data_IF_005254237446
#
_entry.id   IF_005254237446
#
_cell.length_a   1.000
_cell.length_b   1.000
_cell.length_c   1.000
_cell.angle_alpha   90.00
_cell.angle_beta   90.00
_cell.angle_gamma   90.00
#
_symmetry.space_group_name_H-M   'P 1'
#
loop_
_entity.id
_entity.type
_entity.pdbx_description
1 polymer ?
#
# COMPACT_ATOMS: atom_id res chain seq x y z
N UNK A 1 -10.50 6.58 -16.71
CA UNK A 1 -9.51 7.80 -16.20
C UNK A 1 -8.24 6.67 -17.55
N UNK A 2 -7.69 8.10 -18.02
CA UNK A 2 -6.65 7.43 -18.50
C UNK A 2 -5.67 7.05 -17.67
N UNK A 3 -4.97 6.40 -17.67
CA UNK A 3 -3.36 5.58 -17.06
C UNK A 3 -2.46 5.51 -17.56
N UNK A 4 -1.48 5.51 -16.71
CA UNK A 4 -0.22 4.51 -17.23
C UNK A 4 -0.38 3.64 -16.26
N UNK A 5 0.36 2.55 -17.21
CA UNK A 5 0.70 1.54 -16.76
C UNK A 5 2.20 0.91 -16.83
N UNK A 6 2.39 0.77 -15.42
CA UNK A 6 3.71 0.58 -15.01
C UNK A 6 4.03 -0.96 -14.79
N UNK A 7 5.11 -1.40 -15.14
CA UNK A 7 5.92 -2.70 -14.77
C UNK A 7 6.69 -2.63 -13.99
N UNK A 8 6.68 -2.93 -12.54
CA UNK A 8 7.44 -2.67 -11.50
C UNK A 8 7.93 -4.17 -10.74
N UNK A 9 9.33 -4.17 -11.78
CA UNK A 9 9.90 -5.46 -11.11
C UNK A 9 10.52 -5.03 -9.80
N UNK A 10 10.78 -5.88 -8.82
CA UNK A 10 11.39 -5.58 -7.85
C UNK A 10 12.57 -6.08 -7.58
N UNK A 11 13.75 -4.87 -6.88
CA UNK A 11 14.95 -5.07 -7.09
C UNK A 11 15.63 -6.59 -6.31
N UNK A 12 16.79 -7.01 -6.38
CA UNK A 12 17.11 -8.37 -5.37
C UNK A 12 17.06 -8.58 -4.24
N UNK A 13 17.82 -6.92 -3.89
CA UNK A 13 17.97 -6.90 -2.33
C UNK A 13 16.58 -6.61 -2.03
N UNK A 14 15.27 -6.52 -2.23
CA UNK A 14 13.87 -6.12 -1.86
C UNK A 14 13.58 -7.78 -1.32
N UNK A 15 14.36 -9.14 -1.63
CA UNK A 15 14.15 -10.20 -1.17
C UNK A 15 12.13 -10.28 -1.76
N UNK A 16 12.02 -9.47 -2.30
CA UNK A 16 10.08 -9.73 -2.36
C UNK A 16 9.26 -11.21 -2.79
N UNK A 17 8.56 -11.75 -2.71
CA UNK A 17 7.69 -12.88 -2.66
C UNK A 17 6.61 -12.50 -4.30
N UNK A 18 6.95 -11.55 -4.46
CA UNK A 18 6.57 -11.15 -6.19
C UNK A 18 7.60 -11.19 -6.76
N UNK A 19 7.06 -11.70 -8.51
CA UNK A 19 8.11 -11.29 -9.71
C UNK A 19 7.77 -9.88 -9.71
N UNK A 20 6.84 -9.65 -10.09
CA UNK A 20 5.73 -8.09 -10.55
C UNK A 20 4.89 -7.43 -9.91
N UNK A 21 5.07 -6.71 -10.20
CA UNK A 21 3.44 -5.35 -10.04
C UNK A 21 3.09 -4.80 -11.93
N UNK A 22 2.19 -4.84 -12.19
CA UNK A 22 1.20 -3.85 -13.17
C UNK A 22 0.67 -3.10 -12.30
N UNK A 23 0.97 -1.52 -12.08
CA UNK A 23 0.05 -0.78 -11.56
C UNK A 23 0.12 0.55 -12.41
N UNK A 24 -1.61 0.29 -12.23
CA UNK A 24 -2.60 1.75 -13.31
C UNK A 24 -2.34 2.93 -12.45
N UNK A 25 -1.76 4.11 -12.96
CA UNK A 25 -1.22 5.34 -12.47
C UNK A 25 -2.08 6.18 -12.90
N UNK A 26 -3.24 6.57 -12.07
CA UNK A 26 -4.07 8.06 -13.03
C UNK A 26 -2.85 9.16 -13.59
N UNK A 27 -3.41 9.51 -15.12
CA UNK A 27 -2.39 10.62 -15.38
C UNK A 27 -2.61 11.92 -14.42
N UNK A 28 -3.94 12.30 -14.13
CA UNK A 28 -3.75 13.63 -13.61
C UNK A 28 -3.24 13.56 -12.34
N UNK A 29 -3.97 13.05 -11.31
CA UNK A 29 -3.02 12.96 -9.99
C UNK A 29 -2.10 12.49 -9.73
N UNK A 30 -1.73 11.28 -10.63
CA UNK A 30 -0.37 10.56 -10.35
C UNK A 30 -0.54 9.44 -9.44
N UNK A 31 -2.07 9.23 -9.06
CA UNK A 31 -2.13 8.19 -8.01
C UNK A 31 -2.37 6.96 -8.38
N UNK A 32 -1.81 5.79 -7.60
CA UNK A 32 -2.18 4.32 -8.46
C UNK A 32 -3.96 4.38 -8.13
N UNK A 33 -4.23 3.28 -9.04
CA UNK A 33 -5.74 3.09 -8.88
C UNK A 33 -5.81 1.66 -8.29
N UNK A 34 -4.91 1.11 -9.11
CA UNK A 34 -5.04 -0.63 -9.57
C UNK A 34 -4.03 -0.86 -9.31
N UNK A 35 -3.51 -2.23 -8.76
CA UNK A 35 -2.41 -3.22 -8.84
C UNK A 35 -2.64 -4.48 -9.08
N UNK A 36 -1.65 -5.07 -9.90
CA UNK A 36 -1.73 -6.76 -10.23
C UNK A 36 -0.59 -7.21 -9.82
N UNK A 37 -0.54 -7.63 -8.76
CA UNK A 37 0.97 -8.46 -8.12
C UNK A 37 0.73 -10.17 -8.52
N UNK A 38 2.26 -10.27 -9.05
CA UNK A 38 2.50 -11.65 -9.62
C UNK A 38 2.88 -12.26 -8.28
N UNK A 39 3.03 -13.75 -8.35
CA UNK A 39 3.68 -14.56 -7.33
C UNK A 39 5.28 -15.03 -8.62
N UNK A 40 6.44 -15.15 -7.98
CA UNK A 40 7.73 -16.30 -8.46
C UNK A 40 7.27 -17.09 -9.54
N UNK A 41 6.37 -17.65 -9.64
CA UNK A 41 5.95 -18.28 -10.95
C UNK A 41 5.34 -17.62 -12.09
N UNK A 42 5.03 -16.22 -12.23
CA UNK A 42 4.66 -15.60 -12.84
C UNK A 42 2.71 -15.54 -12.47
N UNK A 43 2.62 -15.79 -12.27
CA UNK A 43 0.80 -16.77 -11.88
C UNK A 43 0.52 -15.31 -11.51
N UNK A 44 -0.71 -14.43 -11.82
CA UNK A 44 -1.50 -13.63 -10.87
C UNK A 44 -2.34 -13.83 -9.68
N UNK A 45 -1.65 -12.99 -8.55
CA UNK A 45 -1.56 -13.65 -6.99
C UNK A 45 -2.39 -13.23 -6.35
N UNK A 46 -2.56 -11.64 -6.53
CA UNK A 46 -3.50 -10.53 -5.89
C UNK A 46 -3.95 -9.43 -6.77
N UNK A 47 -5.13 -8.98 -6.43
CA UNK A 47 -6.07 -8.01 -7.00
C UNK A 47 -5.64 -6.80 -5.97
N UNK A 48 -5.81 -5.70 -6.36
CA UNK A 48 -5.62 -4.14 -5.15
C UNK A 48 -6.39 -3.03 -6.08
N UNK A 49 -7.22 -2.28 -5.06
CA UNK A 49 -7.80 -1.46 -5.68
C UNK A 49 -7.28 0.00 -4.53
N UNK A 50 -7.09 0.85 -5.10
CA UNK A 50 -6.66 1.77 -4.08
C UNK A 50 -7.78 3.13 -4.24
N UNK A 51 -8.15 3.48 -3.45
CA UNK A 51 -9.15 5.29 -3.01
C UNK A 51 -8.21 5.81 -2.40
N UNK A 52 -7.82 7.52 -2.86
CA UNK A 52 -7.03 8.48 -2.22
C UNK A 52 -8.39 9.93 -2.14
N UNK A 53 -7.79 10.54 -0.88
CA UNK A 53 -8.41 11.42 -0.60
C UNK A 53 -7.51 12.57 -0.36
N UNK A 54 -8.23 13.90 -0.43
CA UNK A 54 -7.29 15.25 -0.44
C UNK A 54 -7.16 15.25 0.47
N UNK A 55 -6.18 15.68 2.25
CA UNK A 55 -5.91 16.03 2.94
C UNK A 55 -4.75 17.21 2.90
N UNK A 56 -5.25 18.64 3.48
CA UNK A 56 -4.47 19.40 2.77
C UNK A 56 -4.10 19.62 1.56
N UNK A 57 -2.38 19.56 1.41
CA UNK A 57 -1.58 19.24 0.04
C UNK A 57 -1.32 18.01 -0.22
N UNK A 58 -1.91 16.96 0.50
CA UNK A 58 -1.03 15.86 0.07
C UNK A 58 -2.38 15.11 -0.33
N UNK A 59 -2.57 13.99 -1.48
CA UNK A 59 -3.00 12.58 -1.62
C UNK A 59 -2.81 11.99 -0.95
N UNK A 60 -3.93 11.36 0.18
CA UNK A 60 -3.65 10.39 1.33
C UNK A 60 -4.77 9.06 0.56
N UNK A 61 -3.95 7.76 1.32
CA UNK A 61 -4.75 6.73 1.20
C UNK A 61 -5.71 6.59 1.91
N UNK A 62 -7.39 6.34 1.80
CA UNK A 62 -8.51 6.37 2.32
C UNK A 62 -8.52 4.82 2.17
N UNK A 63 -8.60 3.94 1.58
CA UNK A 63 -9.26 3.07 1.28
C UNK A 63 -8.26 2.03 0.04
N UNK A 64 -7.95 0.69 0.92
CA UNK A 64 -6.88 -0.83 0.18
C UNK A 64 -7.93 -1.80 0.14
N UNK A 65 -8.64 -2.10 -0.99
CA UNK A 65 -9.19 -3.37 -1.03
C UNK A 65 -7.71 -4.31 -1.54
N UNK A 66 -7.86 -5.13 -1.18
CA UNK A 66 -7.28 -6.53 -1.74
C UNK A 66 -8.07 -8.02 -1.99
N UNK A 67 -7.71 -8.44 -3.08
CA UNK A 67 -8.13 -10.03 -3.52
C UNK A 67 -7.48 -10.82 -3.59
N UNK A 68 -7.08 -11.95 -2.75
CA UNK A 68 -6.06 -13.03 -3.06
C UNK A 68 -6.79 -14.12 -3.80
N UNK A 69 -6.55 -13.87 -5.10
CA UNK A 69 -7.33 -14.21 -6.36
C UNK A 69 -6.48 -16.43 -5.84
N UNK A 70 -5.53 -16.44 -5.68
CA UNK A 70 -5.33 -17.82 -5.44
C UNK A 70 -6.13 -18.48 -4.07
N UNK A 71 -6.59 -18.18 -3.22
CA UNK A 71 -6.80 -18.18 -1.93
C UNK A 71 -8.61 -17.83 -1.75
N UNK A 72 -8.84 -17.05 -2.88
CA UNK A 72 -9.86 -16.97 -2.88
C UNK A 72 -10.55 -15.61 -1.08
N UNK A 73 -9.92 -15.25 -1.50
CA UNK A 73 -9.71 -14.30 0.13
C UNK A 73 -9.47 -12.59 0.00
N UNK A 74 -9.93 -11.98 0.53
CA UNK A 74 -10.38 -10.71 0.80
C UNK A 74 -9.69 -10.29 1.63
N UNK A 75 -9.05 -9.14 1.81
CA UNK A 75 -8.95 -8.01 2.87
C UNK A 75 -9.03 -6.39 2.36
N UNK A 76 -9.77 -5.86 3.36
CA UNK A 76 -10.01 -4.36 3.51
C UNK A 76 -9.52 -3.42 4.34
N UNK A 77 -8.50 -2.45 4.03
CA UNK A 77 -7.73 -1.50 5.32
C UNK A 77 -8.35 -0.31 4.46
N UNK A 78 -8.86 0.14 5.31
CA UNK A 78 -9.93 1.59 5.53
C UNK A 78 -9.19 2.81 6.94
N UNK A 79 -9.09 4.44 6.05
CA UNK A 79 -8.78 4.99 7.03
C UNK A 79 -9.34 5.71 7.56
N UNK A 80 -9.53 6.31 8.58
CA UNK A 80 -11.08 7.02 9.44
C UNK A 80 -10.44 8.37 9.38
N UNK A 81 -9.28 8.33 10.70
CA UNK A 81 -8.99 9.58 11.09
C UNK A 81 -7.83 10.04 10.75
N UNK A 82 -7.14 9.85 9.55
CA UNK A 82 -5.95 10.30 9.18
C UNK A 82 -5.42 11.90 9.46
N UNK A 83 -4.68 12.13 10.02
CA UNK A 83 -3.94 13.43 10.44
C UNK A 83 -2.47 13.35 9.33
N UNK A 84 -1.90 14.49 9.15
CA UNK A 84 -0.76 14.76 8.89
C UNK A 84 -0.25 16.13 9.42
N UNK A 85 1.50 16.25 9.55
CA UNK A 85 1.99 17.61 9.77
C UNK A 85 1.89 17.15 11.17
N UNK A 86 1.57 16.53 12.28
CA UNK A 86 0.93 17.10 13.59
C UNK A 86 2.40 16.85 14.39
N UNK A 87 3.81 16.89 14.16
CA UNK A 87 4.61 17.15 15.04
C UNK A 87 4.99 15.69 15.69
N UNK A 88 4.92 14.65 14.99
CA UNK A 88 5.81 13.15 15.19
C UNK A 88 6.79 13.46 16.18
N UNK A 89 7.44 13.19 17.43
CA UNK A 89 8.54 13.35 18.02
C UNK A 89 9.65 12.11 17.06
N UNK A 90 10.70 12.32 16.93
CA UNK A 90 11.40 10.91 16.37
C UNK A 90 11.62 10.03 17.52
N UNK A 91 11.87 10.51 18.97
CA UNK A 91 11.41 9.94 19.98
C UNK A 91 10.70 8.57 20.12
N UNK A 92 9.73 8.98 19.28
CA UNK A 92 8.49 7.93 18.91
C UNK A 92 9.22 6.66 18.61
N UNK A 93 9.98 6.47 17.65
CA UNK A 93 10.61 5.51 16.89
C UNK A 93 11.62 5.10 17.26
N UNK A 94 11.41 4.61 18.82
CA UNK A 94 12.70 3.83 19.48
C UNK A 94 11.94 2.59 19.35
N UNK A 95 12.94 1.15 19.54
CA UNK A 95 12.32 0.15 20.05
C UNK A 95 11.74 -0.25 21.25
N UNK A 96 12.23 0.01 22.21
CA UNK A 96 11.82 0.41 23.52
C UNK A 96 10.07 0.75 23.24
N UNK A 97 10.05 1.89 22.68
CA UNK A 97 8.12 1.52 22.65
C UNK A 97 7.75 1.23 22.00
N UNK A 98 7.80 0.10 21.55
CA UNK A 98 7.48 -1.47 20.76
C UNK A 98 6.59 -2.58 22.10
N UNK A 99 8.24 -2.23 23.17
CA UNK A 99 7.87 -2.83 24.62
C UNK A 99 6.50 -2.27 25.63
N UNK A 100 5.57 -3.19 25.35
CA UNK A 100 4.80 -2.84 26.78
C UNK A 100 5.07 -3.10 27.72
N UNK A 101 5.89 -2.19 28.99
CA UNK A 101 6.12 -2.62 30.51
C UNK A 101 4.46 -2.90 31.08
N UNK A 102 4.11 -4.06 31.49
CA UNK A 102 3.08 -4.07 32.06
C UNK A 102 2.41 -3.82 33.11
N UNK A 103 1.41 -3.11 33.12
CA UNK A 103 0.43 -2.16 34.62
C UNK A 103 0.91 -2.88 35.11
N UNK A 104 1.49 -2.96 36.51
CA UNK A 104 1.34 -3.63 37.51
C UNK A 104 -0.25 -3.59 38.55
#
# INVERSE_FOLDING_TARGET
>A
KDCYVLKVIPKKEAKSSYSKHLSWIEKSSLMAVKEESYDKRGELKKNKAYTHKKLKEYFVMERIFVEDIQKNHTTEVTFLDLQVDTGIDYNLFHEKNLKRIPKM
#
